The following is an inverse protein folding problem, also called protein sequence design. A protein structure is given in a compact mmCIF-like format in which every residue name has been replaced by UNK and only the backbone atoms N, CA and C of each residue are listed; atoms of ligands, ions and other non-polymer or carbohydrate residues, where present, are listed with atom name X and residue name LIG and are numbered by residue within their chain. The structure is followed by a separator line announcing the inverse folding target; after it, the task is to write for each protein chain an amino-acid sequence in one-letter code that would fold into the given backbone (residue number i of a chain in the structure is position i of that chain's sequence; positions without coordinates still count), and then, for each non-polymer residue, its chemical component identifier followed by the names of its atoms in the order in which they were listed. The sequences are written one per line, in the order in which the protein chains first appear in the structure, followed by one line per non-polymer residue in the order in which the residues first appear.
data_IF_107118168311
#
_entry.id   IF_107118168311
#
_cell.length_a   1.000
_cell.length_b   1.000
_cell.length_c   1.000
_cell.angle_alpha   90.00
_cell.angle_beta   90.00
_cell.angle_gamma   90.00
#
_symmetry.space_group_name_H-M   'P 1'
#
loop_
_entity.id
_entity.type
_entity.pdbx_description
1 polymer ?
#
# COMPACT_ATOMS: atom_id res chain seq x y z
N UNK A 1 16.38 -2.68 -16.03
CA UNK A 1 16.29 -1.16 -16.93
C UNK A 1 15.27 -0.64 -15.82
N UNK A 2 15.57 0.98 -15.98
CA UNK A 2 15.26 1.76 -14.57
C UNK A 2 13.57 1.76 -14.56
N UNK A 3 12.95 1.38 -13.40
CA UNK A 3 11.96 1.54 -13.66
C UNK A 3 10.79 2.53 -11.98
N UNK A 4 11.66 3.46 -12.74
CA UNK A 4 11.04 4.47 -11.99
C UNK A 4 10.47 5.58 -13.12
N UNK A 5 9.39 6.32 -12.85
CA UNK A 5 8.67 7.50 -13.47
C UNK A 5 7.20 7.48 -14.35
N UNK A 6 6.44 6.32 -13.94
CA UNK A 6 4.92 6.13 -14.47
C UNK A 6 3.57 6.81 -13.27
N UNK A 7 3.75 7.60 -12.95
CA UNK A 7 2.73 8.15 -11.69
C UNK A 7 2.78 9.46 -11.79
N UNK A 8 3.65 10.20 -13.17
CA UNK A 8 3.85 12.10 -13.10
C UNK A 8 3.00 12.85 -14.37
N UNK A 9 1.65 12.19 -14.64
CA UNK A 9 0.88 12.75 -15.52
C UNK A 9 -0.30 13.33 -15.15
N UNK A 10 -0.60 13.22 -14.21
CA UNK A 10 -2.41 13.17 -14.07
C UNK A 10 -3.06 14.30 -14.09
N UNK A 11 -2.86 15.72 -14.53
CA UNK A 11 -3.73 16.80 -14.49
C UNK A 11 -4.19 17.80 -15.08
N UNK A 12 -4.60 17.66 -16.83
CA UNK A 12 -5.17 18.08 -17.56
C UNK A 12 -6.65 18.03 -18.49
N UNK A 13 -7.75 18.60 -18.03
CA UNK A 13 -8.74 18.84 -18.78
C UNK A 13 -9.83 18.35 -18.46
N UNK A 14 -10.60 18.68 -17.08
CA UNK A 14 -11.90 18.15 -17.06
C UNK A 14 -12.71 19.54 -18.36
N UNK A 15 -13.26 18.89 -18.83
CA UNK A 15 -14.69 19.79 -19.69
C UNK A 15 -14.50 19.19 -21.25
N UNK A 16 -15.47 18.15 -21.34
CA UNK A 16 -16.57 18.21 -23.03
C UNK A 16 -17.45 17.64 -22.56
N UNK A 17 -18.77 17.59 -22.06
CA UNK A 17 -19.95 16.65 -22.27
C UNK A 17 -19.94 16.47 -23.79
N UNK A 18 -20.24 15.18 -24.24
CA UNK A 18 -21.07 14.72 -25.52
C UNK A 18 -21.70 13.97 -25.16
N UNK A 19 -23.27 13.80 -25.45
CA UNK A 19 -24.39 12.97 -25.51
C UNK A 19 -24.40 12.12 -27.04
N UNK A 20 -24.56 10.84 -26.38
CA UNK A 20 -25.17 10.14 -27.36
C UNK A 20 -25.60 8.51 -27.14
N UNK A 21 -26.79 8.40 -26.97
CA UNK A 21 -27.89 7.74 -26.93
C UNK A 21 -27.93 6.30 -27.40
N UNK A 22 -28.00 5.44 -26.68
CA UNK A 22 -28.03 3.99 -26.75
C UNK A 22 -28.94 3.05 -26.05
N UNK A 23 -29.78 2.59 -26.37
CA UNK A 23 -30.58 2.20 -25.10
C UNK A 23 -30.27 0.69 -24.76
N UNK A 24 -30.17 0.65 -23.50
CA UNK A 24 -29.96 -0.72 -23.33
C UNK A 24 -31.24 -0.73 -21.79
N UNK A 25 -31.51 -1.89 -21.62
CA UNK A 25 -32.51 -2.20 -20.53
C UNK A 25 -32.36 -1.44 -19.27
N UNK A 26 -33.71 -1.25 -18.72
CA UNK A 26 -33.12 -0.42 -17.44
C UNK A 26 -33.76 -1.34 -16.29
N UNK A 27 -32.25 -1.19 -15.85
CA UNK A 27 -32.09 -1.17 -14.21
C UNK A 27 -32.74 -0.53 -13.31
N UNK A 28 -33.36 -0.59 -12.14
CA UNK A 28 -33.99 0.39 -11.63
C UNK A 28 -32.77 1.93 -11.77
N UNK A 29 -33.68 3.01 -11.73
CA UNK A 29 -32.50 4.34 -11.79
C UNK A 29 -32.57 4.26 -10.25
N UNK A 30 -31.69 5.02 -9.89
CA UNK A 30 -31.10 4.98 -8.68
C UNK A 30 -31.10 6.48 -8.57
N UNK A 31 -31.47 7.18 -8.24
CA UNK A 31 -31.88 8.61 -8.17
C UNK A 31 -30.18 9.02 -7.38
N UNK A 32 -29.13 8.94 -8.47
CA UNK A 32 -27.69 9.56 -7.93
C UNK A 32 -27.96 11.04 -7.55
N UNK A 33 -28.85 11.76 -7.45
CA UNK A 33 -28.41 13.36 -7.02
C UNK A 33 -28.66 13.55 -6.08
N UNK A 34 -29.05 12.51 -4.89
CA UNK A 34 -29.24 12.54 -3.80
C UNK A 34 -27.99 11.55 -2.89
N UNK A 35 -27.03 12.45 -2.54
CA UNK A 35 -25.80 11.61 -1.43
C UNK A 35 -26.41 10.82 -0.32
N UNK A 36 -26.05 9.56 -0.14
CA UNK A 36 -26.33 8.50 0.49
C UNK A 36 -25.60 8.48 1.47
N UNK A 37 -25.55 9.11 2.45
CA UNK A 37 -24.07 9.25 3.71
C UNK A 37 -24.74 7.95 4.71
N UNK A 38 -23.75 7.82 5.07
CA UNK A 38 -24.01 6.59 6.47
C UNK A 38 -22.90 7.09 7.40
N UNK A 39 -23.11 7.67 8.72
CA UNK A 39 -22.48 8.29 9.56
C UNK A 39 -22.19 7.63 10.77
N UNK A 40 -21.03 7.66 11.41
CA UNK A 40 -20.65 6.87 12.61
C UNK A 40 -19.95 7.82 13.24
N UNK A 41 -20.20 8.14 14.91
CA UNK A 41 -19.73 9.24 16.00
C UNK A 41 -19.69 9.06 16.40
N UNK A 42 -18.91 9.41 17.60
CA UNK A 42 -18.55 9.41 19.08
C UNK A 42 -18.16 10.74 19.67
N UNK A 43 -17.85 10.80 20.77
CA UNK A 43 -17.75 11.87 21.85
C UNK A 43 -16.28 12.96 20.92
N UNK A 44 -15.63 12.94 20.01
CA UNK A 44 -14.57 13.03 19.63
C UNK A 44 -14.28 13.66 18.10
N UNK A 45 -14.81 12.51 17.00
CA UNK A 45 -15.02 12.19 15.91
C UNK A 45 -15.98 11.95 15.25
N UNK A 46 -16.51 12.24 14.28
CA UNK A 46 -17.48 11.92 12.94
C UNK A 46 -16.98 11.37 11.54
N UNK A 47 -17.41 10.34 11.20
CA UNK A 47 -17.22 9.66 9.94
C UNK A 47 -18.02 9.27 9.21
N UNK A 48 -18.39 9.82 7.68
CA UNK A 48 -18.96 9.12 6.81
C UNK A 48 -18.72 8.60 5.90
N UNK A 49 -19.48 7.86 5.21
CA UNK A 49 -19.12 7.00 3.99
C UNK A 49 -20.41 6.98 3.11
N UNK A 50 -20.23 7.58 1.81
CA UNK A 50 -21.18 8.13 0.79
C UNK A 50 -21.38 6.31 0.35
N UNK A 51 -22.77 5.80 0.38
CA UNK A 51 -23.27 4.71 -0.04
C UNK A 51 -23.61 4.87 -1.80
N UNK A 52 -23.38 5.57 -2.39
CA UNK A 52 -23.46 6.04 -3.57
C UNK A 52 -21.99 5.85 -4.76
N UNK A 53 -21.21 5.38 -4.03
CA UNK A 53 -19.62 5.64 -4.16
C UNK A 53 -18.67 4.77 -3.25
N UNK A 54 -19.34 2.89 -3.71
CA UNK A 54 -18.81 2.15 -2.91
C UNK A 54 -18.64 2.14 -1.37
N UNK A 55 -19.06 3.12 -0.76
CA UNK A 55 -18.71 3.52 0.69
C UNK A 55 -17.34 4.02 0.89
N UNK A 56 -17.17 5.04 0.27
CA UNK A 56 -15.62 5.53 0.00
C UNK A 56 -16.24 6.57 1.33
N UNK A 57 -15.14 7.25 2.63
CA UNK A 57 -15.02 7.98 3.32
C UNK A 57 -14.67 9.27 2.72
N UNK A 58 -15.91 9.92 2.90
CA UNK A 58 -16.11 11.05 1.73
C UNK A 58 -16.27 12.22 3.38
N UNK A 59 -16.74 11.78 4.59
CA UNK A 59 -16.54 12.79 5.61
C UNK A 59 -15.49 12.18 6.85
N UNK A 60 -14.73 13.06 7.11
CA UNK A 60 -14.04 13.12 8.39
C UNK A 60 -13.88 14.39 9.20
N UNK A 61 -14.22 13.83 10.36
CA UNK A 61 -13.92 15.71 11.14
C UNK A 61 -13.45 14.95 12.44
N UNK A 62 -13.22 16.19 13.80
CA UNK A 62 -13.38 16.49 14.77
C UNK A 62 -14.74 16.52 15.08
N UNK A 63 -15.14 16.61 16.20
CA UNK A 63 -16.89 16.85 16.73
C UNK A 63 -16.67 18.35 16.66
N UNK A 64 -17.54 18.83 15.55
CA UNK A 64 -18.21 20.20 15.54
C UNK A 64 -17.19 20.64 14.53
N UNK A 65 -15.89 20.29 14.11
CA UNK A 65 -15.46 20.70 13.09
C UNK A 65 -15.09 20.50 11.56
N UNK A 66 -14.48 20.98 10.60
CA UNK A 66 -14.41 21.10 9.07
C UNK A 66 -14.62 19.78 8.50
N UNK A 67 -14.97 19.37 7.42
CA UNK A 67 -14.60 17.92 6.73
C UNK A 67 -13.09 18.34 6.59
N UNK A 68 -12.12 16.84 6.71
CA UNK A 68 -11.44 17.34 6.03
C UNK A 68 -11.00 16.71 4.92
N UNK A 69 -11.62 15.91 4.54
CA UNK A 69 -11.64 14.74 2.89
C UNK A 69 -12.11 15.41 1.99
N UNK A 70 -11.41 15.29 0.86
CA UNK A 70 -11.21 16.10 -0.54
C UNK A 70 -12.22 14.67 -1.20
N UNK A 71 -13.23 15.22 -2.22
CA UNK A 71 -13.96 15.00 -2.77
C UNK A 71 -14.64 15.15 -3.91
N UNK A 72 -13.34 15.98 -4.96
CA UNK A 72 -13.66 16.53 -5.98
C UNK A 72 -14.17 15.70 -7.31
N UNK A 73 -13.43 14.61 -7.14
CA UNK A 73 -13.69 13.62 -8.21
C UNK A 73 -13.75 12.18 -7.36
N UNK A 74 -13.74 10.97 -7.99
CA UNK A 74 -13.88 9.88 -6.88
C UNK A 74 -12.68 8.96 -7.27
N UNK A 75 -11.46 9.82 -7.48
CA UNK A 75 -9.90 9.29 -7.52
C UNK A 75 -9.61 10.05 -5.73
N UNK A 76 -10.36 10.65 -5.19
CA UNK A 76 -10.11 11.79 -4.13
C UNK A 76 -10.99 11.45 -3.01
N UNK A 77 -10.51 10.71 -1.95
CA UNK A 77 -11.70 9.79 -0.70
C UNK A 77 -10.40 9.34 -0.23
N UNK A 78 -11.23 9.03 1.09
CA UNK A 78 -10.14 7.42 1.76
C UNK A 78 -10.79 6.26 1.27
N UNK A 79 -9.68 5.65 0.40
CA UNK A 79 -10.36 4.52 -0.55
C UNK A 79 -9.32 3.44 -0.21
N UNK A 80 -9.97 2.17 -0.75
CA UNK A 80 -9.08 0.87 -1.20
C UNK A 80 -8.48 1.84 -2.69
N UNK A 81 -7.28 1.21 -3.87
CA UNK A 81 -6.93 1.10 -4.94
C UNK A 81 -5.80 0.23 -4.83
N UNK A 82 -6.19 -0.60 -6.06
CA UNK A 82 -5.29 -2.07 -6.03
C UNK A 82 -4.14 -1.48 -7.54
N UNK A 83 -3.33 -2.19 -7.84
CA UNK A 83 -3.01 -2.19 -9.04
C UNK A 83 -1.93 -3.42 -9.14
N UNK A 84 -2.35 -3.46 -10.24
CA UNK A 84 -1.77 -5.22 -11.20
C UNK A 84 -1.75 -5.51 -12.66
N UNK A 85 -1.15 -6.27 -13.35
CA UNK A 85 -1.36 -6.96 -14.70
C UNK A 85 -2.47 -6.91 -15.44
N UNK A 86 -2.93 -7.14 -16.64
CA UNK A 86 -2.14 -6.63 -17.32
C UNK A 86 -2.14 -5.18 -18.22
N UNK A 87 -0.76 -4.58 -18.27
CA UNK A 87 -0.44 -2.90 -18.69
C UNK A 87 -0.29 -2.71 -20.24
N UNK A 88 -1.15 -2.21 -20.47
CA UNK A 88 -2.57 -1.93 -20.34
C UNK A 88 -3.52 -3.05 -19.96
N UNK A 89 -4.84 -3.19 -19.19
CA UNK A 89 -6.00 -3.51 -19.18
C UNK A 89 -7.07 -3.27 -19.83
N UNK A 90 -7.59 -4.10 -20.61
CA UNK A 90 -8.25 -3.74 -21.57
C UNK A 90 -9.37 -4.76 -22.08
N UNK A 91 -10.21 -5.40 -21.00
CA UNK A 91 -11.31 -5.74 -21.05
C UNK A 91 -12.40 -6.11 -21.79
N UNK A 92 -13.52 -6.60 -22.10
CA UNK A 92 -14.49 -6.32 -22.92
C UNK A 92 -14.83 -5.25 -23.59
N UNK A 93 -13.33 -5.33 -24.74
CA UNK A 93 -13.33 -4.43 -25.39
C UNK A 93 -12.53 -3.02 -25.25
N UNK A 94 -13.26 -2.27 -24.30
CA UNK A 94 -12.80 -1.36 -23.68
C UNK A 94 -11.28 -0.92 -23.80
N UNK A 95 -11.39 0.41 -23.74
CA UNK A 95 -9.48 0.70 -23.83
C UNK A 95 -9.81 1.50 -22.48
N UNK A 96 -8.63 1.97 -21.65
CA UNK A 96 -7.92 2.81 -20.94
C UNK A 96 -8.02 3.95 -21.31
N UNK A 97 -8.45 5.46 -20.76
CA UNK A 97 -8.17 6.75 -20.87
C UNK A 97 -6.56 6.87 -20.88
N UNK A 98 -6.27 7.10 -21.99
CA UNK A 98 -5.18 7.28 -22.53
C UNK A 98 -3.69 7.52 -22.00
N UNK A 99 -4.46 8.24 -20.59
CA UNK A 99 -3.55 9.16 -19.40
C UNK A 99 -3.28 8.55 -18.59
N UNK A 100 -4.65 7.43 -18.18
CA UNK A 100 -4.17 6.69 -17.25
C UNK A 100 -3.95 5.07 -17.19
N UNK A 101 -3.60 4.95 -18.95
CA UNK A 101 -2.92 3.49 -19.95
C UNK A 101 -2.50 2.72 -18.82
N UNK A 102 -0.92 3.05 -18.12
CA UNK A 102 0.10 2.58 -17.32
C UNK A 102 -0.40 2.22 -15.70
N UNK A 103 -1.75 2.27 -15.80
CA UNK A 103 -2.38 1.85 -14.20
C UNK A 103 -2.64 0.44 -14.20
N UNK A 104 -2.69 -0.25 -15.56
CA UNK A 104 -3.11 -1.31 -15.41
C UNK A 104 -4.75 -1.72 -15.31
N UNK A 105 -4.24 -3.16 -14.56
CA UNK A 105 -5.67 -3.23 -13.49
C UNK A 105 -5.73 -2.45 -12.60
N UNK A 106 -6.92 -1.86 -12.14
CA UNK A 106 -6.64 -0.76 -11.36
C UNK A 106 -8.17 -0.26 -10.20
N UNK A 107 -9.31 -1.33 -9.69
CA UNK A 107 -10.10 -1.52 -9.18
C UNK A 107 -9.98 -0.55 -7.83
N UNK A 108 -10.52 0.42 -7.97
CA UNK A 108 -10.78 1.58 -7.07
C UNK A 108 -12.31 1.71 -6.94
N UNK A 109 -12.29 1.76 -5.02
CA UNK A 109 -13.16 2.25 -4.18
C UNK A 109 -14.34 2.99 -4.28
N UNK A 110 -14.15 4.26 -4.25
CA UNK A 110 -15.12 5.25 -5.03
C UNK A 110 -16.21 4.96 -6.36
N UNK A 111 -15.25 4.99 -7.06
CA UNK A 111 -15.40 4.97 -8.77
C UNK A 111 -14.78 5.28 -9.79
N UNK A 112 -15.01 5.22 -11.06
CA UNK A 112 -14.17 5.75 -12.13
C UNK A 112 -14.16 6.84 -12.84
N UNK A 113 -12.77 6.97 -13.67
CA UNK A 113 -12.72 8.94 -14.02
C UNK A 113 -13.32 9.26 -15.37
N UNK A 114 -14.87 8.13 -14.96
CA UNK A 114 -15.95 8.97 -15.76
C UNK A 114 -16.85 9.17 -15.01
N UNK A 115 -17.20 9.31 -13.78
CA UNK A 115 -18.19 9.69 -12.77
C UNK A 115 -18.91 8.67 -12.28
N UNK A 116 -19.06 7.05 -12.96
CA UNK A 116 -19.78 5.72 -12.47
C UNK A 116 -19.19 5.80 -10.97
N UNK A 117 -20.02 5.91 -9.84
CA UNK A 117 -19.63 4.79 -8.87
C UNK A 117 -19.84 3.80 -8.64
N UNK A 118 -19.19 3.13 -7.79
CA UNK A 118 -18.91 1.45 -7.50
C UNK A 118 -20.34 1.68 -6.19
N UNK A 119 -20.84 -0.05 -6.84
CA UNK A 119 -21.34 -0.56 -6.03
C UNK A 119 -21.74 -1.23 -4.82
N UNK A 120 -22.38 -0.22 -3.57
CA UNK A 120 -22.46 -1.18 -2.41
C UNK A 120 -23.87 -2.35 -2.25
N UNK A 121 -23.05 -3.52 -2.23
CA UNK A 121 -23.88 -4.57 -2.24
C UNK A 121 -24.06 -4.98 -0.75
N UNK A 122 -23.68 -4.70 0.60
CA UNK A 122 -23.80 -4.92 1.76
C UNK A 122 -23.27 -3.54 3.11
N UNK A 123 -23.88 -3.22 3.58
CA UNK A 123 -23.97 -2.39 4.53
C UNK A 123 -24.30 -2.26 6.13
N UNK A 124 -23.63 -2.55 6.90
CA UNK A 124 -24.11 -2.25 8.33
C UNK A 124 -23.90 -1.23 9.37
N UNK A 125 -24.31 -0.70 10.12
CA UNK A 125 -23.67 0.19 10.91
C UNK A 125 -24.48 0.44 12.29
N UNK A 126 -23.87 0.68 13.29
CA UNK A 126 -24.13 0.20 14.69
C UNK A 126 -24.19 1.65 15.25
N UNK A 127 -23.36 3.01 15.06
CA UNK A 127 -23.80 4.15 14.98
C UNK A 127 -21.88 4.27 15.72
N UNK A 128 -21.28 3.53 16.28
CA UNK A 128 -19.75 3.76 16.66
C UNK A 128 -18.94 2.60 15.72
N UNK A 129 -19.60 1.54 14.85
CA UNK A 129 -18.94 0.64 14.12
C UNK A 129 -19.97 0.72 12.77
N UNK A 130 -18.64 0.56 11.94
CA UNK A 130 -19.37 0.37 10.26
C UNK A 130 -18.91 -0.36 9.72
N UNK A 131 -19.54 -1.34 8.37
CA UNK A 131 -19.28 -2.03 7.33
C UNK A 131 -19.70 -1.67 6.40
N UNK A 132 -18.86 -1.75 5.26
CA UNK A 132 -19.52 -1.67 3.79
C UNK A 132 -18.68 -2.87 2.70
N UNK A 133 -19.32 -3.46 1.91
CA UNK A 133 -18.93 -4.30 0.94
C UNK A 133 -19.25 -3.39 -0.27
N UNK A 134 -18.58 -3.33 -1.19
CA UNK A 134 -19.08 -3.11 -2.44
C UNK A 134 -18.16 -4.05 -3.82
N UNK A 135 -18.50 -3.73 -4.96
CA UNK A 135 -18.28 -3.77 -6.08
C UNK A 135 -17.29 -2.76 -6.71
N UNK A 136 -16.12 -2.83 -6.66
CA UNK A 136 -14.87 -1.66 -7.61
C UNK A 136 -15.29 -1.33 -8.50
N UNK A 137 -15.07 0.21 -9.39
CA UNK A 137 -14.96 0.22 -10.47
C UNK A 137 -13.78 0.16 -10.61
N UNK A 138 -13.22 -0.03 -12.35
CA UNK A 138 -12.10 0.15 -12.77
C UNK A 138 -11.73 1.67 -13.26
N UNK A 139 -10.62 2.21 -12.26
CA UNK A 139 -10.35 3.67 -12.80
C UNK A 139 -9.96 4.08 -14.26
N UNK A 140 -9.67 3.48 -15.02
CA UNK A 140 -9.03 4.39 -15.97
C UNK A 140 -10.35 3.63 -17.34
N UNK A 141 -10.96 2.86 -17.05
CA UNK A 141 -12.37 2.54 -17.79
C UNK A 141 -13.46 3.24 -17.57
N UNK A 142 -14.21 3.29 -18.55
CA UNK A 142 -15.57 3.50 -18.59
C UNK A 142 -16.33 3.16 -18.09
N UNK A 143 -17.27 2.67 -16.95
CA UNK A 143 -18.18 1.87 -16.22
C UNK A 143 -18.05 0.63 -16.60
N UNK A 144 -16.46 0.22 -15.99
CA UNK A 144 -16.10 -0.97 -15.92
C UNK A 144 -15.96 -1.61 -14.58
N UNK A 145 -16.98 -2.77 -13.71
CA UNK A 145 -16.70 -2.83 -12.48
C UNK A 145 -15.50 -3.96 -12.74
N UNK A 146 -14.68 -4.00 -11.16
CA UNK A 146 -13.60 -4.97 -11.22
C UNK A 146 -14.52 -6.50 -10.58
N UNK A 147 -13.51 -7.06 -10.95
CA UNK A 147 -13.75 -8.88 -10.90
C UNK A 147 -13.16 -9.18 -9.25
N UNK A 148 -13.86 -8.47 -8.64
CA UNK A 148 -13.66 -8.58 -7.06
C UNK A 148 -14.41 -7.62 -6.13
N UNK A 149 -14.20 -7.85 -4.97
CA UNK A 149 -14.73 -7.10 -4.27
C UNK A 149 -14.50 -6.07 -3.17
N UNK A 150 -14.47 -5.45 -2.20
CA UNK A 150 -14.05 -4.76 -1.31
C UNK A 150 -14.79 -4.53 -0.13
N UNK A 151 -14.06 -4.89 0.66
CA UNK A 151 -15.10 -4.82 2.55
C UNK A 151 -14.40 -4.04 3.31
N UNK A 152 -14.59 -2.80 3.81
CA UNK A 152 -14.47 -1.86 4.78
C UNK A 152 -14.56 -2.25 6.04
N UNK A 153 -13.94 -2.08 7.36
CA UNK A 153 -14.72 -2.07 8.55
C UNK A 153 -14.00 -0.71 9.17
N UNK A 154 -14.79 -0.16 10.16
CA UNK A 154 -14.66 1.66 10.80
C UNK A 154 -14.89 1.15 12.18
N UNK A 155 -14.03 1.42 13.41
CA UNK A 155 -14.98 1.29 14.42
C UNK A 155 -14.11 2.59 15.30
N UNK A 156 -14.96 3.22 15.92
CA UNK A 156 -14.20 4.91 16.37
C UNK A 156 -13.87 4.94 17.69
N UNK A 157 -12.56 4.38 18.33
CA UNK A 157 -12.02 4.52 19.68
C UNK A 157 -11.31 6.18 19.68
N UNK A 158 -11.73 7.04 20.78
CA UNK A 158 -11.51 8.14 21.32
C UNK A 158 -11.69 9.43 19.69
N UNK A 159 -10.35 9.73 19.48
CA UNK A 159 -9.95 10.46 18.13
C UNK A 159 -9.72 9.81 17.24
N UNK A 160 -10.08 8.30 17.25
CA UNK A 160 -9.33 7.27 16.07
C UNK A 160 -9.90 6.22 15.51
N UNK A 161 -10.27 6.61 13.95
CA UNK A 161 -10.85 5.44 13.36
C UNK A 161 -9.82 3.97 13.32
N UNK A 162 -10.31 3.08 13.69
CA UNK A 162 -9.94 1.87 13.38
C UNK A 162 -10.28 1.41 12.00
N UNK A 163 -9.54 1.62 10.88
CA UNK A 163 -9.90 0.73 9.36
C UNK A 163 -9.14 -0.77 9.24
N UNK A 164 -10.29 -1.42 9.12
CA UNK A 164 -9.76 -2.95 8.51
C UNK A 164 -10.19 -2.78 7.01
N UNK A 165 -9.49 -3.45 6.18
CA UNK A 165 -9.95 -3.41 4.31
C UNK A 165 -9.28 -4.86 4.34
N UNK A 166 -10.59 -5.44 3.27
CA UNK A 166 -10.04 -6.62 2.51
C UNK A 166 -10.35 -6.75 0.68
N UNK A 167 -9.37 -6.77 0.60
CA UNK A 167 -10.04 -7.17 -0.69
C UNK A 167 -10.20 -8.89 -1.40
N UNK A 168 -11.21 -9.37 -1.85
CA UNK A 168 -11.31 -10.48 -2.31
C UNK A 168 -11.27 -10.16 -3.83
N UNK A 169 -10.59 -10.76 -4.37
CA UNK A 169 -9.78 -10.99 -6.05
C UNK A 169 -10.71 -11.92 -6.51
N UNK A 170 -11.46 -12.34 -7.59
CA UNK A 170 -12.06 -13.09 -8.44
C UNK A 170 -11.95 -12.94 -9.79
N UNK A 171 -10.73 -12.74 -10.55
CA UNK A 171 -10.28 -12.27 -11.72
C UNK A 171 -11.01 -13.68 -12.56
N UNK A 172 -11.22 -13.50 -13.55
CA UNK A 172 -10.76 -14.73 -14.37
C UNK A 172 -9.32 -14.68 -15.52
N UNK A 173 -8.45 -13.85 -15.15
CA UNK A 173 -7.30 -13.65 -15.66
C UNK A 173 -6.39 -14.32 -14.65
N UNK A 174 -6.19 -15.47 -15.15
CA UNK A 174 -5.06 -16.37 -13.38
C UNK A 174 -3.75 -16.19 -13.70
N UNK A 175 -3.31 -15.22 -14.74
CA UNK A 175 -1.95 -15.08 -14.74
C UNK A 175 -1.57 -14.33 -13.75
N UNK A 176 -0.11 -15.05 -12.93
CA UNK A 176 0.37 -14.08 -12.19
C UNK A 176 1.25 -13.25 -12.93
N UNK A 177 1.31 -11.55 -12.67
CA UNK A 177 1.88 -10.58 -12.81
C UNK A 177 3.18 -10.39 -11.78
N UNK A 178 4.01 -9.47 -11.89
CA UNK A 178 4.78 -8.96 -10.97
C UNK A 178 4.50 -8.05 -10.01
N UNK A 179 4.73 -8.08 -8.99
CA UNK A 179 4.44 -7.63 -8.18
C UNK A 179 4.51 -5.82 -7.78
N UNK A 180 3.21 -5.60 -7.38
CA UNK A 180 3.17 -3.56 -7.51
C UNK A 180 2.99 -3.11 -6.30
N UNK A 181 3.42 -1.52 -6.74
CA UNK A 181 2.97 -0.74 -5.79
C UNK A 181 1.14 -0.56 -4.98
N UNK A 182 0.93 -0.74 -3.89
CA UNK A 182 -0.32 -0.71 -3.26
C UNK A 182 -0.74 0.23 -2.35
N UNK A 183 -1.93 1.00 -2.55
CA UNK A 183 -2.13 2.23 -1.66
C UNK A 183 -3.32 1.79 -0.19
N UNK A 184 -2.56 1.77 0.95
CA UNK A 184 -3.25 0.80 2.32
C UNK A 184 -3.47 1.73 3.06
N UNK A 185 -4.88 2.74 2.64
CA UNK A 185 -5.17 2.64 1.80
C UNK A 185 -5.06 4.30 1.14
N UNK A 186 -5.34 4.55 -0.26
CA UNK A 186 -5.19 6.20 -0.35
C UNK A 186 -6.06 7.21 0.73
N UNK A 187 -5.60 8.78 1.14
CA UNK A 187 -5.77 9.39 2.16
C UNK A 187 -5.86 10.96 1.13
N UNK A 188 -6.98 11.33 1.02
CA UNK A 188 -7.36 12.62 -0.25
C UNK A 188 -7.67 13.62 1.11
N UNK A 189 -7.21 14.60 1.45
CA UNK A 189 -7.75 15.83 2.36
C UNK A 189 -7.74 17.03 1.49
N UNK A 190 -8.47 17.73 2.25
CA UNK A 190 -8.53 19.18 1.39
C UNK A 190 -7.58 19.92 1.53
N UNK A 191 -7.85 20.70 1.26
CA UNK A 191 -6.36 21.81 0.54
C UNK A 191 -5.83 23.00 1.91
N UNK A 192 -6.76 23.09 2.98
CA UNK A 192 -6.17 23.60 4.08
C UNK A 192 -5.25 22.80 5.13
N UNK A 193 -5.51 21.66 5.21
CA UNK A 193 -4.60 20.37 5.59
C UNK A 193 -3.04 19.85 4.75
N UNK A 194 -2.13 21.50 4.30
CA UNK A 194 -1.63 21.46 3.40
C UNK A 194 -0.25 20.58 3.63
N UNK A 195 -0.24 20.37 4.74
CA UNK A 195 1.70 20.17 5.75
C UNK A 195 1.47 18.52 5.60
N UNK A 196 3.02 17.72 5.68
CA UNK A 196 2.83 16.61 5.66
C UNK A 196 4.20 16.54 6.53
N UNK A 197 4.09 15.77 7.81
CA UNK A 197 4.74 15.22 8.84
C UNK A 197 5.33 13.90 8.92
N UNK A 198 6.48 13.48 9.19
CA UNK A 198 6.78 12.14 9.97
C UNK A 198 8.17 12.21 10.30
N UNK A 199 8.56 11.06 11.06
CA UNK A 199 9.80 11.37 11.34
C UNK A 199 11.04 10.34 10.65
N UNK A 200 11.73 10.51 9.89
CA UNK A 200 13.03 10.29 9.16
C UNK A 200 13.99 9.94 9.91
N UNK A 201 14.65 9.77 11.08
CA UNK A 201 16.08 9.97 11.73
C UNK A 201 15.64 8.10 12.10
N UNK A 202 16.47 7.67 12.48
CA UNK A 202 17.48 6.42 13.11
C UNK A 202 17.02 6.17 14.28
N UNK A 203 16.41 7.05 15.03
CA UNK A 203 16.21 6.58 16.58
C UNK A 203 14.61 6.63 16.66
N UNK A 204 14.20 5.77 16.10
CA UNK A 204 12.71 5.70 16.05
C UNK A 204 12.11 5.56 17.34
N UNK A 205 10.76 6.00 17.71
CA UNK A 205 9.89 6.22 19.17
C UNK A 205 10.70 6.88 20.35
N UNK A 206 12.07 7.83 20.18
CA UNK A 206 12.18 8.37 21.04
C UNK A 206 12.06 9.79 21.24
N UNK A 207 11.07 10.36 20.73
CA UNK A 207 10.11 11.60 20.70
C UNK A 207 11.27 12.91 19.85
N UNK A 208 12.38 12.51 19.21
CA UNK A 208 13.35 13.07 18.29
C UNK A 208 12.43 13.82 17.46
N UNK A 209 13.19 14.90 16.88
CA UNK A 209 12.29 16.35 16.03
C UNK A 209 11.76 15.07 14.13
N UNK A 210 10.32 15.71 14.38
CA UNK A 210 10.00 15.70 13.00
C UNK A 210 10.54 16.26 11.99
N UNK A 211 9.84 15.76 10.57
CA UNK A 211 10.69 16.20 9.47
C UNK A 211 9.63 16.66 8.54
N UNK A 212 9.49 18.09 8.24
CA UNK A 212 8.13 18.04 6.49
C UNK A 212 8.63 17.90 5.62
N UNK A 213 7.31 17.13 5.19
CA UNK A 213 7.94 16.47 3.49
C UNK A 213 7.25 17.93 3.05
N UNK A 214 8.40 18.48 2.26
CA UNK A 214 8.33 19.73 1.53
C UNK A 214 7.82 18.59 -0.05
N UNK A 215 6.93 18.90 -0.37
CA UNK A 215 6.91 17.93 -1.79
C UNK A 215 5.61 18.69 -2.47
N UNK A 216 5.61 19.92 -3.04
CA UNK A 216 4.59 20.70 -3.60
C UNK A 216 4.56 20.72 -4.76
N UNK A 217 3.60 20.28 -5.81
CA UNK A 217 3.21 20.26 -7.52
C UNK A 217 3.64 21.78 -7.33
N UNK A 218 4.44 21.67 -8.22
CA UNK A 218 5.23 23.32 -9.10
C UNK A 218 4.49 23.65 -10.28
N UNK A 219 3.49 22.91 -10.75
CA UNK A 219 2.74 22.90 -12.26
C UNK A 219 3.59 22.39 -13.21
N UNK A 220 3.24 22.19 -14.58
CA UNK A 220 3.62 21.80 -15.36
C UNK A 220 3.29 19.66 -15.65
N UNK A 221 3.38 19.15 -16.96
CA UNK A 221 2.67 18.48 -17.20
C UNK A 221 3.99 17.33 -17.21
N UNK A 222 5.39 17.77 -16.73
CA UNK A 222 6.18 16.17 -16.00
C UNK A 222 6.64 16.09 -14.18
N UNK A 223 5.84 17.39 -13.64
CA UNK A 223 5.92 17.02 -12.30
C UNK A 223 5.25 16.36 -11.09
N UNK A 224 5.87 15.50 -11.02
CA UNK A 224 4.75 14.61 -10.12
C UNK A 224 4.50 14.99 -8.49
N UNK A 225 2.96 15.14 -8.58
CA UNK A 225 2.55 16.31 -7.37
C UNK A 225 3.06 15.24 -6.22
N UNK A 226 3.32 13.30 -5.71
CA UNK A 226 3.51 13.16 -4.89
C UNK A 226 5.07 12.70 -5.17
N UNK A 227 5.66 12.33 -3.66
CA UNK A 227 7.37 12.35 -3.17
C UNK A 227 6.75 10.48 -2.48
N UNK A 228 7.92 10.11 -2.48
CA UNK A 228 7.79 8.58 -1.68
C UNK A 228 9.30 8.96 -0.77
N UNK A 229 9.21 8.31 0.24
CA UNK A 229 9.95 8.32 1.15
C UNK A 229 9.71 7.05 2.54
N UNK A 230 10.47 6.72 2.87
CA UNK A 230 10.69 5.64 4.07
C UNK A 230 10.52 6.11 5.77
N UNK A 231 9.21 5.37 6.44
CA UNK A 231 9.49 6.12 7.97
C UNK A 231 9.53 4.85 8.53
N UNK A 232 10.96 5.24 9.60
CA UNK A 232 10.55 4.04 10.57
C UNK A 232 9.87 4.10 11.85
N UNK A 233 8.81 4.69 11.89
CA UNK A 233 7.87 5.08 12.68
C UNK A 233 6.86 4.73 12.62
N UNK A 234 6.91 4.31 10.86
CA UNK A 234 5.55 3.77 10.24
C UNK A 234 4.23 4.57 10.17
N UNK A 235 4.26 6.24 10.47
CA UNK A 235 3.05 6.49 9.98
C UNK A 235 3.58 8.42 9.70
N UNK A 236 2.60 8.85 8.98
CA UNK A 236 2.70 10.29 8.66
C UNK A 236 1.55 11.06 8.99
N UNK A 237 1.52 12.52 9.40
CA UNK A 237 0.39 13.21 8.88
C UNK A 237 0.14 14.66 7.91
N UNK A 238 -0.64 14.61 7.98
CA UNK A 238 -1.35 15.65 6.69
C UNK A 238 -1.93 17.21 8.07
N UNK A 239 -1.68 17.83 8.31
CA UNK A 239 -1.96 18.64 8.72
C UNK A 239 -1.45 20.03 8.46
N UNK A 240 -3.06 21.20 9.01
CA UNK A 240 -3.19 22.86 8.70
C UNK A 240 -1.69 23.94 9.75
N UNK A 241 -1.85 24.55 9.43
CA UNK A 241 -1.09 25.77 9.91
C UNK A 241 -0.33 25.62 11.23
N UNK A 242 -1.72 25.10 11.79
CA UNK A 242 -1.55 24.93 13.68
C UNK A 242 -1.06 23.69 13.86
N UNK A 243 -0.76 22.67 12.97
CA UNK A 243 -0.37 22.01 13.76
C UNK A 243 -1.30 20.36 13.87
N UNK A 244 -2.87 20.47 13.62
CA UNK A 244 -3.92 20.14 13.64
C UNK A 244 -3.88 19.15 12.48
N UNK A 245 -4.65 17.98 12.25
CA UNK A 245 -5.29 17.39 10.84
C UNK A 245 -5.17 16.13 11.58
N UNK A 246 -4.91 15.12 10.10
CA UNK A 246 -4.94 13.73 9.81
C UNK A 246 -3.73 12.69 9.70
N UNK A 247 -3.24 12.36 11.04
CA UNK A 247 -2.47 10.97 11.17
C UNK A 247 -3.06 9.68 10.26
N UNK A 248 -1.88 8.71 9.54
CA UNK A 248 -2.27 8.12 8.86
C UNK A 248 -1.03 6.57 9.39
N UNK A 249 -1.32 5.93 10.27
CA UNK A 249 -0.17 4.61 10.91
C UNK A 249 -0.63 3.61 10.29
N UNK A 250 0.45 2.79 9.42
CA UNK A 250 -0.10 1.32 9.34
C UNK A 250 0.99 0.56 9.82
N UNK A 251 0.58 -0.43 10.43
CA UNK A 251 1.81 -1.16 11.10
C UNK A 251 2.52 -2.09 10.00
N UNK A 252 1.65 -2.21 8.80
CA UNK A 252 2.11 -3.25 7.64
C UNK A 252 3.39 -2.09 6.59
N UNK A 253 3.35 -0.91 6.70
CA UNK A 253 4.30 -0.44 5.77
C UNK A 253 4.83 0.77 6.80
N UNK A 254 6.38 0.49 6.31
CA UNK A 254 7.14 1.95 6.17
C UNK A 254 7.42 3.03 5.42
N UNK A 255 7.43 2.60 4.04
CA UNK A 255 6.70 2.90 2.96
C UNK A 255 5.43 4.27 2.69
N UNK A 256 5.34 5.72 2.26
CA UNK A 256 4.41 6.21 2.50
C UNK A 256 4.84 7.11 0.56
N UNK A 257 3.43 7.09 0.26
CA UNK A 257 3.52 8.35 -0.77
C UNK A 257 2.64 9.48 -0.92
N UNK A 258 3.29 10.82 -1.08
CA UNK A 258 1.83 11.92 -0.82
C UNK A 258 2.50 12.96 -1.06
N UNK A 259 1.97 14.44 -0.81
CA UNK A 259 2.53 15.91 -1.35
C UNK A 259 1.62 16.34 -1.92
N UNK A 260 1.42 17.61 -1.84
CA UNK A 260 0.20 18.91 -2.26
C UNK A 260 0.08 18.95 -3.36
N UNK A 261 -1.24 18.90 -4.62
CA UNK A 261 -2.09 19.10 -5.72
C UNK A 261 -2.74 20.01 -5.38
N UNK A 262 -1.81 21.26 -6.33
CA UNK A 262 -2.81 22.27 -6.22
C UNK A 262 -1.46 23.66 -6.10
N UNK A 263 -2.11 24.98 -6.64
CA UNK A 263 -0.88 26.14 -6.79
C UNK A 263 -1.46 27.05 -5.46
N UNK A 264 -2.82 26.73 -5.39
CA UNK A 264 -2.79 27.69 -3.51
C UNK A 264 -2.89 26.70 -2.39
N UNK A 265 -2.05 27.10 -1.65
CA UNK A 265 -1.30 25.83 -0.43
C UNK A 265 -2.32 26.34 0.70
N UNK A 266 -3.06 25.82 1.38
CA UNK A 266 -3.44 25.78 2.50
C UNK A 266 -5.02 26.07 2.73
N UNK A 267 -5.66 25.89 1.03
CA UNK A 267 -7.01 26.71 0.85
C UNK A 267 -7.42 25.47 0.25
N UNK A 268 -9.27 25.54 0.26
CA UNK A 268 -9.77 24.80 -0.32
C UNK A 268 -10.44 23.73 -0.08
N UNK A 269 -11.55 23.46 -0.40
CA UNK A 269 -12.75 22.33 0.89
C UNK A 269 -13.26 21.21 -0.06
N UNK A 270 -14.11 20.42 0.28
CA UNK A 270 -14.35 18.92 -0.58
C UNK A 270 -14.94 18.95 -1.61
N UNK A 271 -15.10 20.36 -2.41
CA UNK A 271 -15.20 20.27 -3.46
C UNK A 271 -13.80 20.99 -4.57
N UNK A 272 -12.99 21.39 -4.34
CA UNK A 272 -11.90 22.29 -4.15
C UNK A 272 -11.03 21.74 -4.71
N UNK A 273 -10.80 21.29 -6.22
CA UNK A 273 -9.08 21.00 -6.98
C UNK A 273 -8.06 20.78 -5.62
N UNK A 274 -7.48 21.52 -5.29
CA UNK A 274 -6.46 21.26 -4.34
C UNK A 274 -6.32 20.15 -3.28
N UNK A 275 -5.84 19.85 -3.08
CA UNK A 275 -5.93 18.32 -2.21
C UNK A 275 -4.38 18.19 -1.69
N UNK A 276 -4.09 17.77 -0.05
CA UNK A 276 -3.43 16.93 -0.03
C UNK A 276 -3.48 15.47 0.11
N UNK A 277 -2.52 14.52 -0.63
CA UNK A 277 -2.53 13.16 -0.61
C UNK A 277 -1.67 12.68 0.18
N UNK A 278 -1.75 11.37 1.12
CA UNK A 278 -0.77 10.54 1.82
C UNK A 278 -1.37 8.79 1.92
N UNK A 279 -0.18 8.28 1.54
CA UNK A 279 -0.96 6.65 1.24
C UNK A 279 0.42 5.71 2.15
N UNK A 280 -0.15 5.04 2.79
CA UNK A 280 1.03 3.79 3.32
C UNK A 280 1.49 3.44 1.93
N UNK A 281 2.31 2.50 1.56
CA UNK A 281 2.47 2.07 0.00
C UNK A 281 3.04 0.41 0.62
N UNK A 282 2.62 -0.29 -0.16
CA UNK A 282 3.44 -1.80 0.22
C UNK A 282 3.42 -2.24 -1.19
N UNK A 283 4.31 -3.01 -1.67
CA UNK A 283 4.91 -4.14 -2.80
C UNK A 283 4.20 -5.20 -2.74
N UNK A 284 3.05 -5.42 -3.09
CA UNK A 284 2.39 -7.01 -3.41
C UNK A 284 2.14 -7.73 -4.45
N UNK A 285 1.94 -9.22 -4.75
CA UNK A 285 1.56 -9.32 -5.58
C UNK A 285 0.28 -10.15 -5.47
N UNK A 286 -0.70 -9.57 -6.51
CA UNK A 286 -1.84 -9.43 -6.57
C UNK A 286 -2.40 -10.70 -7.37
N UNK A 287 -2.74 -11.92 -6.78
CA UNK A 287 -3.08 -13.05 -7.47
C UNK A 287 -4.49 -13.17 -7.80
N UNK A 288 -4.91 -13.44 -8.89
CA UNK A 288 -6.12 -13.34 -9.60
C UNK A 288 -7.44 -13.81 -8.71
N UNK A 289 -6.93 -14.62 -7.41
CA UNK A 289 -7.83 -15.12 -6.08
C UNK A 289 -7.71 -14.86 -4.60
N UNK A 290 -6.62 -13.61 -4.43
CA UNK A 290 -6.22 -13.33 -3.41
C UNK A 290 -6.84 -12.84 -2.37
N UNK A 291 -7.07 -13.50 -1.32
CA UNK A 291 -8.29 -12.61 -0.20
C UNK A 291 -6.48 -11.75 0.64
N UNK A 292 -6.74 -10.29 0.16
CA UNK A 292 -5.70 -9.25 0.82
C UNK A 292 -6.56 -8.67 1.97
N UNK A 293 -5.77 -8.37 3.19
CA UNK A 293 -6.43 -7.96 4.27
C UNK A 293 -5.08 -6.85 5.13
N UNK A 294 -5.53 -5.97 5.14
CA UNK A 294 -4.51 -4.77 5.88
C UNK A 294 -5.25 -3.88 6.83
N UNK A 295 -4.94 -2.94 7.48
CA UNK A 295 -5.24 -2.20 8.28
C UNK A 295 -4.47 -1.11 8.69
N UNK A 296 -5.42 0.18 8.80
CA UNK A 296 -4.69 1.56 9.35
C UNK A 296 -5.82 2.14 10.49
N UNK A 297 -4.41 3.24 11.22
CA UNK A 297 -5.32 3.83 12.17
C UNK A 297 -5.65 5.22 11.41
N UNK A 298 -6.56 6.06 11.42
CA UNK A 298 -6.70 7.51 10.78
C UNK A 298 -6.70 7.78 12.78
N UNK A 299 -5.84 8.88 12.74
CA UNK A 299 -5.88 10.09 13.67
C UNK A 299 -6.24 11.61 14.04
N UNK A 300 -7.31 11.68 14.02
CA UNK A 300 -7.54 13.21 14.04
C UNK A 300 -7.50 13.94 15.23
N UNK A 301 -6.33 14.92 15.01
CA UNK A 301 -5.37 15.86 16.05
C UNK A 301 -4.00 16.50 15.91
N UNK A 302 -3.37 16.93 16.81
CA UNK A 302 -2.31 17.17 16.67
C UNK A 302 -1.20 16.56 16.48
N UNK A 303 -0.38 17.04 15.81
CA UNK A 303 0.98 16.32 15.96
C UNK A 303 1.70 15.44 16.42
N UNK A 304 1.35 16.06 18.12
CA UNK A 304 1.89 15.81 19.38
C UNK A 304 1.10 14.19 19.88
N UNK A 305 -0.44 14.37 19.24
CA UNK A 305 -1.70 13.56 20.06
C UNK A 305 -1.17 12.52 18.70
N UNK A 306 -1.39 12.19 18.01
CA UNK A 306 -0.88 11.49 16.61
C UNK A 306 0.77 10.39 17.06
N UNK A 307 1.44 11.41 17.19
CA UNK A 307 2.88 10.61 17.72
C UNK A 307 2.41 9.70 19.16
N UNK A 308 1.84 10.72 19.66
CA UNK A 308 1.70 9.34 21.15
C UNK A 308 1.09 8.15 21.15
N UNK A 309 0.11 8.59 20.19
CA UNK A 309 -1.20 7.42 19.79
C UNK A 309 -0.41 6.38 18.99
N UNK A 310 0.64 6.90 18.55
CA UNK A 310 1.39 5.68 17.64
C UNK A 310 2.75 5.25 18.71
N UNK A 311 3.12 5.88 19.25
CA UNK A 311 4.13 5.55 20.50
C UNK A 311 3.70 4.78 21.42
N UNK A 312 2.35 5.03 21.84
CA UNK A 312 1.64 3.77 22.90
C UNK A 312 0.65 2.59 22.10
N UNK A 313 0.90 2.23 20.95
CA UNK A 313 0.41 1.46 20.17
C UNK A 313 1.62 0.60 19.43
N UNK A 314 2.52 0.69 19.19
CA UNK A 314 3.30 0.36 18.94
C UNK A 314 4.07 -0.78 19.71
N UNK A 315 3.94 -2.24 19.21
CA UNK A 315 4.64 -2.95 19.94
C UNK A 315 6.30 -3.11 19.94
N UNK A 316 7.23 -2.88 20.81
CA UNK A 316 8.75 -2.44 21.03
C UNK A 316 9.25 -3.60 20.36
N UNK A 317 8.82 -5.18 20.12
CA UNK A 317 9.78 -6.29 20.12
C UNK A 317 9.07 -7.39 19.38
N UNK A 318 8.72 -6.63 17.94
CA UNK A 318 8.09 -7.65 16.80
C UNK A 318 8.79 -7.81 15.84
N UNK A 319 9.75 -9.27 15.84
CA UNK A 319 11.08 -9.63 14.92
C UNK A 319 10.37 -9.46 13.23
N UNK A 320 11.21 -8.62 12.78
CA UNK A 320 10.55 -8.95 11.11
C UNK A 320 10.17 -10.21 10.84
N UNK A 321 9.78 -11.65 11.21
CA UNK A 321 10.24 -13.01 10.95
C UNK A 321 8.74 -13.36 9.98
N UNK A 322 9.95 -13.37 8.89
CA UNK A 322 8.68 -13.48 7.57
C UNK A 322 8.59 -15.43 7.88
N UNK A 323 7.41 -15.46 7.94
CA UNK A 323 6.74 -17.08 8.01
C UNK A 323 6.00 -16.95 7.08
N UNK A 324 6.20 -18.07 5.69
CA UNK A 324 5.63 -17.85 4.65
C UNK A 324 4.57 -18.89 5.07
N UNK A 325 3.78 -19.30 5.86
CA UNK A 325 2.72 -19.99 6.25
C UNK A 325 1.72 -20.01 5.56
N UNK A 326 0.96 -18.76 5.45
CA UNK A 326 0.00 -18.49 4.80
C UNK A 326 0.06 -17.27 4.19
N UNK A 327 0.67 -16.71 3.85
CA UNK A 327 1.20 -15.18 2.88
C UNK A 327 2.18 -15.44 2.55
N UNK A 328 2.62 -14.47 1.77
CA UNK A 328 3.90 -14.35 1.45
C UNK A 328 5.06 -12.79 1.89
N UNK A 329 4.00 -12.65 2.87
CA UNK A 329 4.69 -11.71 3.91
C UNK A 329 4.93 -9.94 3.27
N UNK A 330 4.43 -9.83 2.30
CA UNK A 330 5.52 -9.30 0.81
C UNK A 330 5.84 -9.04 -0.09
N UNK A 331 6.30 -10.54 0.18
CA UNK A 331 7.52 -10.66 -1.08
C UNK A 331 7.55 -10.51 -2.27
N UNK A 332 7.89 -10.13 -2.89
CA UNK A 332 7.69 -9.87 -4.49
C UNK A 332 9.11 -10.13 -5.05
N UNK A 333 8.70 -10.95 -6.27
CA UNK A 333 9.69 -11.31 -7.40
C UNK A 333 9.89 -10.70 -8.87
N UNK A 334 11.55 -10.75 -9.18
CA UNK A 334 11.85 -10.41 -10.63
C UNK A 334 12.73 -11.94 -10.69
N UNK A 335 12.26 -11.90 -12.26
CA UNK A 335 13.11 -13.19 -12.86
C UNK A 335 12.07 -14.66 -11.92
N UNK A 336 11.22 -14.44 -11.53
CA UNK A 336 10.60 -15.89 -10.49
C UNK A 336 9.26 -15.55 -10.89
N UNK A 337 8.43 -17.03 -10.31
CA UNK A 337 6.88 -16.73 -9.83
C UNK A 337 6.73 -17.79 -8.69
N UNK A 338 5.98 -18.07 -7.76
CA UNK A 338 5.59 -18.85 -7.15
C UNK A 338 4.13 -20.10 -7.59
N UNK A 339 4.30 -20.57 -6.71
CA UNK A 339 3.05 -21.53 -7.01
C UNK A 339 1.07 -20.66 -6.96
N UNK A 340 1.69 -19.57 -6.48
CA UNK A 340 -0.01 -18.45 -6.21
C UNK A 340 -0.32 -18.71 -5.22
N UNK A 341 -1.92 -18.01 -5.07
CA UNK A 341 -2.36 -18.05 -3.45
C UNK A 341 -3.49 -19.14 -3.81
N UNK A 342 -3.69 -20.52 -2.75
CA UNK A 342 -3.28 -19.76 -1.16
C UNK A 342 -1.79 -20.10 -1.02
N UNK A 343 -1.27 -19.70 -0.49
CA UNK A 343 0.43 -19.76 0.05
C UNK A 343 -0.31 -20.83 1.04
N UNK A 344 0.66 -22.00 1.26
CA UNK A 344 0.48 -23.21 2.05
C UNK A 344 1.99 -23.45 2.51
N UNK A 345 2.44 -23.07 4.14
CA UNK A 345 3.75 -23.57 4.16
C UNK A 345 5.12 -22.85 4.11
N UNK A 346 4.87 -23.01 2.67
CA UNK A 346 6.35 -22.47 2.35
C UNK A 346 5.94 -21.49 0.71
N UNK A 347 7.23 -21.42 0.45
CA UNK A 347 7.08 -20.23 -1.17
C UNK A 347 7.69 -21.13 -2.19
N UNK A 348 7.15 -21.75 -2.84
CA UNK A 348 7.98 -22.32 -4.10
C UNK A 348 7.50 -21.72 -5.24
N UNK A 349 9.13 -21.05 -5.39
CA UNK A 349 9.86 -20.48 -6.14
C UNK A 349 10.22 -21.37 -7.65
N UNK A 350 9.90 -20.69 -8.41
CA UNK A 350 10.10 -21.13 -10.08
C UNK A 350 10.72 -20.06 -10.66
N UNK A 351 11.66 -20.37 -11.23
CA UNK A 351 12.91 -19.18 -11.87
C UNK A 351 12.45 -19.33 -13.68
N UNK A 352 12.41 -18.03 -13.69
CA UNK A 352 12.30 -18.03 -15.86
C UNK A 352 13.45 -18.55 -16.11
N UNK A 353 14.63 -18.73 -15.24
CA UNK A 353 16.18 -19.25 -16.31
C UNK A 353 16.55 -17.26 -15.90
N UNK A 354 17.97 -17.63 -15.70
CA UNK A 354 19.13 -16.16 -15.41
C UNK A 354 19.08 -15.88 -14.24
N UNK A 355 18.75 -14.84 -13.32
CA UNK A 355 19.32 -14.38 -12.40
C UNK A 355 17.86 -13.49 -11.93
N UNK A 356 17.21 -13.94 -10.46
CA UNK A 356 16.17 -13.83 -10.28
C UNK A 356 16.37 -12.74 -8.68
N UNK A 357 15.47 -12.03 -8.45
CA UNK A 357 15.85 -11.20 -7.43
C UNK A 357 14.25 -11.41 -6.43
N UNK A 358 14.65 -12.03 -5.52
CA UNK A 358 13.34 -11.91 -4.54
C UNK A 358 13.17 -11.08 -3.32
N UNK A 359 12.52 -9.99 -2.91
CA UNK A 359 13.14 -8.66 -2.41
C UNK A 359 11.63 -8.60 -0.98
N UNK A 360 11.81 -8.82 0.02
CA UNK A 360 11.29 -8.81 0.98
C UNK A 360 10.85 -7.19 0.99
N UNK A 361 9.65 -7.21 1.97
CA UNK A 361 8.76 -5.76 2.22
C UNK A 361 10.06 -4.38 2.80
N UNK A 362 10.08 -3.41 2.34
CA UNK A 362 10.05 -2.07 3.04
C UNK A 362 10.24 -1.97 4.25
N UNK A 363 11.42 -2.26 5.41
CA UNK A 363 11.00 -2.24 6.72
C UNK A 363 12.04 -0.85 7.07
N UNK A 364 12.68 -1.62 8.85
CA UNK A 364 13.22 -0.80 9.66
C UNK A 364 13.72 -1.92 10.45
N UNK A 365 15.37 -1.68 10.87
CA UNK A 365 16.03 -2.25 11.77
C UNK A 365 17.66 -1.53 12.02
N UNK A 366 17.89 -1.10 13.06
CA UNK A 366 19.19 -1.25 13.22
C UNK A 366 19.62 -2.57 13.29
N UNK A 367 21.00 -2.18 12.25
CA UNK A 367 22.50 -3.54 12.12
C UNK A 367 22.59 -3.97 13.29
N UNK A 368 23.10 -3.17 14.05
CA UNK A 368 23.46 -3.69 15.53
C UNK A 368 22.67 -4.60 16.20
N UNK A 369 21.32 -4.51 15.86
CA UNK A 369 20.19 -5.48 16.81
C UNK A 369 20.21 -7.03 15.91
N UNK A 370 20.17 -6.57 14.54
CA UNK A 370 20.25 -8.11 13.90
C UNK A 370 21.61 -8.01 13.48
N UNK A 371 22.24 -9.06 14.31
CA UNK A 371 23.62 -9.78 13.72
C UNK A 371 23.83 -10.67 12.88
N UNK A 372 22.47 -11.59 12.53
CA UNK A 372 22.68 -12.64 11.85
C UNK A 372 20.78 -12.67 10.90
N UNK A 373 21.06 -13.37 10.04
CA UNK A 373 19.67 -14.04 9.13
C UNK A 373 19.12 -15.00 8.66
N UNK A 374 18.71 -16.06 9.35
CA UNK A 374 18.23 -17.09 9.02
C UNK A 374 17.24 -17.53 8.19
N UNK A 375 17.39 -18.51 7.19
CA UNK A 375 16.51 -18.65 6.10
C UNK A 375 16.70 -20.32 6.11
N UNK A 376 15.42 -20.88 6.37
CA UNK A 376 15.16 -22.17 5.91
C UNK A 376 14.36 -22.65 4.46
N UNK A 377 15.38 -23.10 3.54
CA UNK A 377 15.27 -23.24 2.03
C UNK A 377 15.73 -24.87 1.44
N UNK A 378 15.04 -24.94 0.76
CA UNK A 378 15.45 -25.95 -0.15
C UNK A 378 15.50 -25.70 -1.89
N UNK A 379 17.01 -25.09 -2.06
CA UNK A 379 17.32 -25.00 -3.42
C UNK A 379 17.81 -26.61 -4.25
N UNK A 380 16.61 -26.38 -5.56
CA UNK A 380 16.80 -27.65 -6.50
C UNK A 380 17.55 -26.89 -7.78
N UNK A 381 19.28 -26.86 -7.43
CA UNK A 381 19.89 -26.41 -8.93
C UNK A 381 21.24 -27.08 -9.10
N UNK A 382 21.81 -26.78 -10.26
CA UNK A 382 23.42 -27.78 -10.50
C UNK A 382 23.99 -26.07 -10.58
N UNK A 383 23.65 -25.42 -10.79
CA UNK A 383 24.45 -24.10 -11.06
C UNK A 383 23.94 -22.65 -10.47
N UNK A 384 22.82 -22.51 -9.57
CA UNK A 384 22.40 -21.41 -9.28
C UNK A 384 23.58 -21.31 -7.88
N UNK A 385 23.79 -19.90 -7.53
CA UNK A 385 24.14 -19.26 -6.31
C UNK A 385 23.04 -18.33 -5.51
N UNK A 386 22.98 -18.33 -4.51
CA UNK A 386 22.29 -17.29 -3.95
C UNK A 386 23.21 -16.22 -3.32
N UNK A 387 22.87 -15.05 -2.66
CA UNK A 387 23.48 -14.14 -2.24
C UNK A 387 21.45 -13.24 -1.31
N UNK A 388 22.70 -13.08 0.09
CA UNK A 388 21.65 -12.12 1.13
C UNK A 388 21.81 -10.80 0.26
N UNK A 389 21.21 -9.68 0.01
CA UNK A 389 21.32 -8.19 -0.18
C UNK A 389 20.31 -7.06 1.02
N UNK A 390 21.06 -6.02 0.67
CA UNK A 390 20.50 -5.03 1.84
C UNK A 390 20.57 -3.87 1.49
N UNK A 391 19.48 -3.07 1.95
CA UNK A 391 19.54 -1.80 1.66
C UNK A 391 19.75 -0.89 3.13
N UNK A 392 20.34 0.28 2.54
CA UNK A 392 20.29 0.83 4.41
C UNK A 392 19.24 2.65 4.30
N UNK A 393 18.92 3.00 5.24
CA UNK A 393 19.05 4.43 4.78
C UNK A 393 19.09 5.30 4.48
N UNK A 394 20.58 4.94 4.46
CA UNK A 394 21.71 6.04 3.10
C UNK A 394 21.96 5.33 1.93
N UNK A 395 21.35 4.66 1.45
CA UNK A 395 21.73 3.77 0.46
C UNK A 395 19.85 3.05 0.15
N UNK A 396 19.65 3.96 -0.98
CA UNK A 396 18.24 3.53 -1.82
C UNK A 396 18.22 2.05 -2.56
N UNK A 397 19.14 1.30 -3.23
CA UNK A 397 19.71 0.27 -3.72
C UNK A 397 20.23 -0.44 -3.20
N UNK A 398 19.62 -2.08 -3.90
CA UNK A 398 20.20 -3.09 -3.73
C UNK A 398 22.00 -3.44 -4.56
N UNK A 399 22.80 -3.59 -3.82
CA UNK A 399 24.35 -3.72 -4.61
C UNK A 399 24.74 -4.99 -3.92
N UNK A 400 26.02 -5.58 -4.85
CA UNK A 400 26.90 -6.30 -4.55
C UNK A 400 27.44 -5.84 -3.39
N UNK A 401 28.20 -5.03 -3.09
CA UNK A 401 28.92 -4.20 -2.14
C UNK A 401 27.87 -4.04 -0.40
N UNK A 402 26.95 -4.21 -0.42
CA UNK A 402 26.07 -4.59 0.27
C UNK A 402 25.40 -6.14 0.13
N UNK A 403 25.87 -6.87 0.19
CA UNK A 403 25.73 -8.61 0.12
C UNK A 403 26.85 -9.54 0.61
N UNK A 404 26.17 -10.65 0.84
CA UNK A 404 26.77 -11.69 1.68
C UNK A 404 26.58 -13.20 1.08
N UNK A 405 26.64 -14.08 0.57
CA UNK A 405 26.56 -15.35 0.01
C UNK A 405 26.09 -16.47 1.10
N UNK A 406 25.34 -16.88 0.48
CA UNK A 406 24.15 -17.81 1.24
C UNK A 406 24.58 -18.89 0.54
N UNK A 407 25.79 -19.94 1.22
CA UNK A 407 26.20 -21.36 0.81
C UNK A 407 24.87 -22.48 1.16
N UNK A 408 23.67 -22.40 -0.63
CA UNK A 408 22.97 -23.20 -0.31
C UNK A 408 23.46 -24.79 -0.96
N UNK A 409 22.85 -25.47 -0.60
CA UNK A 409 23.10 -27.00 -1.49
C UNK A 409 21.86 -26.97 -2.06
N UNK A 410 22.45 -27.02 -3.22
CA UNK A 410 21.78 -27.19 -4.28
C UNK A 410 20.80 -28.94 -4.92
N UNK A 411 20.73 -29.24 -3.64
CA UNK A 411 20.22 -30.83 -3.70
C UNK A 411 18.87 -30.96 -3.50
N UNK A 412 17.32 -29.94 -3.86
CA UNK A 412 16.47 -29.66 -3.22
C UNK A 412 16.18 -30.25 -1.82
N UNK A 413 17.16 -30.27 -0.48
CA UNK A 413 16.84 -30.84 0.44
C UNK A 413 16.53 -29.59 1.28
N UNK A 414 15.46 -29.88 2.05
CA UNK A 414 15.25 -28.27 2.94
C UNK A 414 16.10 -27.98 4.28
N UNK A 415 16.94 -27.21 4.39
CA UNK A 415 18.15 -26.58 5.74
C UNK A 415 17.99 -25.32 6.15
N UNK A 416 17.88 -25.24 7.25
CA UNK A 416 18.18 -23.80 8.05
C UNK A 416 19.58 -23.71 7.60
N UNK A 417 19.87 -22.14 6.93
CA UNK A 417 20.61 -21.52 6.31
C UNK A 417 21.19 -20.04 7.81
N UNK A 418 22.17 -19.60 8.16
CA UNK A 418 22.36 -18.67 8.72
C UNK A 418 23.52 -17.56 8.35
N UNK A 419 23.19 -16.63 7.57
CA UNK A 419 23.88 -15.64 7.28
C UNK A 419 24.58 -14.58 8.32
N UNK A 420 25.56 -14.33 8.58
CA UNK A 420 25.80 -13.02 9.61
C UNK A 420 26.29 -11.50 9.05
N UNK A 421 24.95 -11.59 8.21
CA UNK A 421 25.85 -9.94 7.32
C UNK A 421 26.72 -8.93 8.37
N UNK A 422 26.30 -8.52 9.87
CA UNK A 422 27.08 -7.82 10.96
C UNK A 422 28.87 -7.71 10.63
N UNK A 423 29.35 -9.31 9.88
CA UNK A 423 30.74 -9.51 9.48
C UNK A 423 30.65 -8.62 8.31
N UNK A 424 29.90 -7.80 7.60
CA UNK A 424 30.19 -6.99 6.51
C UNK A 424 30.63 -5.65 7.20
N UNK A 425 31.06 -4.81 6.76
CA UNK A 425 31.52 -3.29 6.95
C UNK A 425 30.01 -2.71 6.38
N UNK A 426 30.05 -2.85 5.25
CA UNK A 426 28.45 -2.46 5.09
C UNK A 426 27.67 -2.94 5.29
N UNK A 427 27.48 -3.41 6.62
CA UNK A 427 26.22 -3.75 7.40
C UNK A 427 25.83 -2.71 8.75
N UNK A 428 26.05 -1.57 8.25
CA UNK A 428 25.80 -0.31 9.19
C UNK A 428 24.56 0.55 9.18
N UNK A 429 24.54 1.21 10.15
CA UNK A 429 23.38 2.23 10.79
C UNK A 429 22.00 1.06 10.59
N UNK A 430 20.62 1.85 10.02
CA UNK A 430 19.45 1.63 9.52
C UNK A 430 18.99 0.53 8.44
N UNK A 431 19.07 -0.64 8.82
CA UNK A 431 18.56 -1.45 7.32
C UNK A 431 17.15 -0.62 7.02
N UNK A 432 16.98 -1.30 5.84
CA UNK A 432 15.45 -0.62 5.54
C UNK A 432 14.88 -1.81 4.72
N UNK A 433 15.42 -2.62 3.82
CA UNK A 433 15.22 -4.27 3.23
C UNK A 433 16.12 -4.96 3.20
N UNK A 434 15.58 -6.48 2.64
CA UNK A 434 16.41 -7.54 2.34
C UNK A 434 16.10 -8.17 1.17
N UNK A 435 16.90 -8.78 0.74
CA UNK A 435 16.60 -9.51 -0.73
C UNK A 435 17.65 -10.71 -1.11
N UNK A 436 17.11 -12.16 -1.70
CA UNK A 436 17.78 -12.89 -2.05
C UNK A 436 17.81 -12.73 -3.58
N UNK A 437 19.18 -12.85 -4.01
CA UNK A 437 19.84 -12.88 -5.21
C UNK A 437 20.12 -14.10 -5.91
N UNK A 438 19.16 -14.21 -6.45
CA UNK A 438 19.78 -16.49 -6.96
C UNK A 438 20.30 -15.80 -8.62
N UNK A 439 21.84 -16.40 -9.13
CA UNK A 439 21.99 -15.97 -9.76
C UNK A 439 22.25 -17.33 -10.73
N UNK A 440 21.74 -18.08 -12.36
CA UNK A 440 22.49 -18.59 -12.90
C UNK A 440 21.33 -19.56 -12.56
N UNK A 441 20.41 -19.45 -11.82
CA UNK A 441 19.05 -20.41 -11.90
C UNK A 441 19.06 -20.85 -13.47
N UNK A 442 18.20 -22.06 -13.54
CA UNK A 442 18.13 -22.55 -15.29
C UNK A 442 16.80 -22.63 -15.29
N UNK A 443 15.50 -22.42 -16.43
CA UNK A 443 14.15 -23.04 -16.20
C UNK A 443 14.10 -24.58 -15.90
N UNK A 444 13.41 -24.49 -14.95
CA UNK A 444 13.17 -25.79 -14.17
C UNK A 444 13.57 -25.96 -12.57
N UNK A 445 14.77 -25.07 -12.26
CA UNK A 445 15.20 -24.79 -10.88
C UNK A 445 14.07 -24.46 -9.60
N UNK A 446 14.32 -24.88 -9.00
CA UNK A 446 12.79 -24.40 -7.82
C UNK A 446 13.97 -24.01 -6.38
N UNK A 447 13.27 -22.79 -5.55
CA UNK A 447 13.47 -22.38 -4.42
C UNK A 447 12.57 -22.55 -3.46
N UNK A 448 12.53 -23.16 -2.43
CA UNK A 448 11.06 -23.73 -1.56
C UNK A 448 11.80 -23.19 -0.38
N UNK A 449 11.33 -21.99 0.25
CA UNK A 449 11.26 -21.06 1.49
C UNK A 449 10.79 -21.27 2.33
N UNK A 450 10.06 -21.76 4.05
CA UNK A 450 9.73 -21.95 4.75
C UNK A 450 9.67 -20.74 5.73
N UNK A 451 10.30 -20.27 5.58
CA UNK A 451 10.93 -18.79 6.45
C UNK A 451 12.19 -17.86 6.24
N UNK A 452 12.32 -16.65 6.21
CA UNK A 452 13.54 -16.09 6.51
C UNK A 452 13.01 -15.00 8.03
N UNK A 453 14.05 -15.14 8.85
CA UNK A 453 13.96 -14.72 10.44
C UNK A 453 15.16 -14.07 10.44
N UNK A 454 15.11 -12.78 11.27
CA UNK A 454 15.99 -11.66 11.86
C UNK A 454 16.64 -12.35 12.82
N UNK A 455 18.00 -12.58 13.14
CA UNK A 455 18.51 -12.99 14.39
C UNK A 455 18.63 -11.85 15.50
N UNK A 456 18.42 -11.88 16.74
CA UNK A 456 18.63 -10.71 17.90
C UNK A 456 17.07 -10.70 18.35
N UNK A 457 15.81 -10.19 17.74
CA UNK A 457 14.93 -10.32 18.44
C UNK A 457 14.58 -12.02 19.18
N UNK A 458 13.80 -12.20 20.47
CA UNK A 458 12.99 -13.43 20.48
C UNK A 458 12.24 -13.77 19.56
N UNK A 459 13.09 -15.11 19.05
CA UNK A 459 12.11 -15.74 18.04
C UNK A 459 10.64 -16.23 18.54
N UNK A 460 9.26 -15.42 17.92
CA UNK A 460 8.20 -15.76 18.44
C UNK A 460 7.63 -16.97 17.85
N UNK A 461 7.90 -18.29 17.80
CA UNK A 461 7.34 -19.26 17.42
C UNK A 461 6.19 -19.49 17.67
N UNK A 462 5.00 -18.31 17.91
CA UNK A 462 3.73 -18.42 18.54
C UNK A 462 3.33 -17.45 17.78
N UNK A 463 1.97 -18.23 17.43
CA UNK A 463 0.61 -17.17 16.88
C UNK A 463 0.76 -16.37 16.63
N UNK A 464 0.81 -15.56 15.12
CA UNK A 464 0.27 -13.79 15.00
C UNK A 464 -0.86 -14.30 14.52
N UNK A 465 -2.22 -14.18 15.18
CA UNK A 465 -3.52 -14.16 15.07
C UNK A 465 -4.13 -12.79 13.95
#
# INVERSE_FOLDING_TARGET
MNIGSWLGWAVVCCAVVVSSVFAEEEAPEVDRTKSRMSYIENDRIKLGVDLNVGGAVTYLAEKGGDNLINSTDWGRQIQMSFYSGPIPFEPNGKKPMGFWRGLGWNPIQAGDSYAHGSKVVEHRNEGDKLYVKCVPMQWPLNNEPGECTFECWYELEGNVVKGRYKLNNSRSDKKQYPGRNQELPAVYANGRWSRIFTYLGDKPFTGAPLTEIAHLWKGGPTNEPWGRWQTPERWAAMVDREGRGLGVWSRQATEFNGGYFGTVVGEGGAADLQTNYLGPVRREIIDHNIEYEYSTHLIVGSLEEIRQYVYEKTPRTVSPDYLFKHSRDGWVYDGATDSGWPIRDELDIRFSGGDAMLAGPPDFWLAQDVPGIRIKAALLSENASCALLWKTSKDSGFSDARSKSVDMIGDGVSRDYTVEPSDCPAYQGGIVQIALKIKSAAPGDTLKIDYVGLSGYPCNKGEIK
#
